data_IF_295400177713
#
_entry.id   IF_295400177713
#
_cell.length_a   1.000
_cell.length_b   1.000
_cell.length_c   1.000
_cell.angle_alpha   90.00
_cell.angle_beta   90.00
_cell.angle_gamma   90.00
#
_symmetry.space_group_name_H-M   'P 1'
#
loop_
_entity.id
_entity.type
_entity.pdbx_description
1 polymer ?
#
# COMPACT_ATOMS: atom_id res chain seq x y z
N UNK A 1 10.04 -17.30 28.80
CA UNK A 1 8.72 -17.77 27.87
C UNK A 1 7.90 -16.68 27.16
N UNK A 2 8.50 -16.31 25.83
CA UNK A 2 8.33 -15.28 25.39
C UNK A 2 6.62 -15.10 25.21
N UNK A 3 6.24 -13.86 25.65
CA UNK A 3 5.17 -13.61 25.23
C UNK A 3 4.93 -13.02 23.94
N UNK A 4 4.21 -14.06 23.54
CA UNK A 4 4.01 -14.35 21.67
C UNK A 4 2.42 -13.42 22.21
N UNK A 5 1.92 -12.58 22.17
CA UNK A 5 0.76 -11.95 22.40
C UNK A 5 1.05 -10.97 21.10
N UNK A 6 0.87 -11.48 19.93
CA UNK A 6 0.96 -10.34 18.62
C UNK A 6 -0.15 -9.18 18.92
N UNK A 7 0.34 -8.21 19.32
CA UNK A 7 -0.67 -6.79 19.16
C UNK A 7 -1.47 -7.19 17.44
N UNK A 8 -2.85 -7.78 17.41
CA UNK A 8 -3.50 -7.82 16.81
C UNK A 8 -3.83 -6.25 16.54
N UNK A 9 -2.89 -5.59 15.14
CA UNK A 9 -2.97 -4.67 14.71
C UNK A 9 -4.67 -3.75 14.68
N UNK A 10 -5.21 -2.97 15.18
CA UNK A 10 -6.33 -2.51 15.07
C UNK A 10 -7.13 -2.04 13.52
N UNK A 11 -7.55 -2.71 12.69
CA UNK A 11 -7.69 -2.38 11.33
C UNK A 11 -8.94 -1.17 11.51
N UNK A 12 -7.74 0.10 11.40
CA UNK A 12 -8.38 1.09 11.36
C UNK A 12 -9.11 1.50 9.88
N UNK A 13 -10.45 1.37 9.85
CA UNK A 13 -10.94 1.59 8.64
C UNK A 13 -11.46 3.35 8.36
N UNK A 14 -10.59 4.08 7.21
CA UNK A 14 -10.98 5.76 7.21
C UNK A 14 -11.46 5.46 5.62
N UNK A 15 -13.08 6.57 5.65
CA UNK A 15 -13.40 7.25 4.40
C UNK A 15 -12.56 8.04 3.54
N UNK A 16 -12.37 7.90 2.31
CA UNK A 16 -12.09 9.18 1.54
C UNK A 16 -12.53 9.73 0.32
N UNK A 17 -12.65 10.41 0.05
CA UNK A 17 -13.81 10.76 -1.65
C UNK A 17 -12.31 10.75 -2.54
N UNK A 18 -12.26 9.73 -3.70
CA UNK A 18 -11.72 10.19 -5.07
C UNK A 18 -11.52 11.59 -5.68
N UNK A 19 -10.42 12.01 -6.10
CA UNK A 19 -10.73 13.01 -6.62
C UNK A 19 -10.44 12.82 -8.37
N UNK A 20 -10.69 13.28 -9.48
CA UNK A 20 -10.75 13.52 -10.51
C UNK A 20 -9.08 14.63 -11.35
N UNK A 21 -7.94 13.96 -11.30
CA UNK A 21 -6.85 14.84 -11.93
C UNK A 21 -6.80 14.27 -13.13
N UNK A 22 -6.45 15.53 -14.60
CA UNK A 22 -6.00 15.12 -15.72
C UNK A 22 -6.98 14.71 -16.58
N UNK A 23 -8.24 14.84 -15.70
CA UNK A 23 -9.22 13.95 -16.67
C UNK A 23 -9.37 12.49 -16.88
N UNK A 24 -8.68 12.07 -16.74
CA UNK A 24 -9.27 10.15 -16.89
C UNK A 24 -7.77 9.39 -15.74
N UNK A 25 -7.09 10.13 -14.37
CA UNK A 25 -6.77 9.86 -13.50
C UNK A 25 -7.77 10.36 -12.09
N UNK A 26 -7.78 8.93 -11.34
CA UNK A 26 -8.30 9.27 -9.75
C UNK A 26 -7.30 9.16 -8.89
N UNK A 27 -6.83 10.40 -7.77
CA UNK A 27 -6.30 10.23 -7.06
C UNK A 27 -7.33 9.92 -5.34
N UNK A 28 -6.36 9.45 -4.49
CA UNK A 28 -7.00 9.03 -3.01
C UNK A 28 -6.19 9.36 -2.11
N UNK A 29 -6.20 10.71 -1.14
CA UNK A 29 -4.62 11.19 -0.36
C UNK A 29 -4.50 9.50 0.79
N UNK A 30 -3.26 9.27 0.86
CA UNK A 30 -2.97 8.65 1.85
C UNK A 30 -3.24 9.22 3.18
N UNK A 31 -2.97 8.07 4.20
CA UNK A 31 -2.74 8.42 5.97
C UNK A 31 -1.35 9.30 5.82
N UNK A 32 -1.23 10.08 6.76
CA UNK A 32 0.10 10.76 7.41
C UNK A 32 0.36 9.47 7.69
N UNK A 33 -0.60 8.90 9.05
CA UNK A 33 0.28 8.57 10.23
C UNK A 33 1.38 7.21 9.08
N UNK A 34 0.20 6.41 8.46
CA UNK A 34 1.01 5.65 7.28
C UNK A 34 2.09 6.11 6.64
N UNK A 35 2.24 6.74 5.91
CA UNK A 35 3.76 7.47 5.53
C UNK A 35 4.30 7.78 6.35
N UNK A 36 4.30 8.44 7.28
CA UNK A 36 5.52 8.46 8.27
C UNK A 36 6.19 6.66 8.67
N UNK A 37 4.65 5.99 9.30
CA UNK A 37 5.30 4.40 9.74
C UNK A 37 6.07 3.72 8.64
N UNK A 38 5.69 4.03 7.02
CA UNK A 38 6.39 3.61 6.51
C UNK A 38 7.65 4.19 6.14
N UNK A 39 8.23 5.44 6.52
CA UNK A 39 9.35 6.29 6.00
C UNK A 39 9.48 6.83 4.38
N UNK A 40 8.08 6.52 3.38
CA UNK A 40 7.84 7.75 2.88
C UNK A 40 8.05 8.77 2.82
N UNK A 41 8.14 9.53 1.72
CA UNK A 41 8.00 10.94 1.45
C UNK A 41 7.07 11.29 0.20
N UNK A 42 6.80 12.77 -0.33
CA UNK A 42 6.30 13.14 -1.05
C UNK A 42 7.72 13.02 -2.41
N UNK A 43 6.89 12.38 -3.38
CA UNK A 43 7.46 12.11 -4.82
C UNK A 43 7.83 10.36 -4.84
N UNK A 44 7.42 9.62 -3.19
CA UNK A 44 8.65 7.89 -3.27
C UNK A 44 7.06 7.23 -4.19
N UNK A 45 7.71 6.19 -4.83
CA UNK A 45 7.05 5.66 -5.58
C UNK A 45 6.23 4.77 -4.55
N UNK A 46 4.76 4.22 -4.57
CA UNK A 46 4.13 3.19 -4.13
C UNK A 46 3.92 2.18 -4.91
N UNK A 47 3.82 0.92 -4.74
CA UNK A 47 2.85 -0.23 -5.65
C UNK A 47 1.70 -0.66 -5.19
N UNK A 48 0.55 -0.53 -6.38
CA UNK A 48 -0.82 -1.24 -6.24
C UNK A 48 -0.71 -2.43 -7.11
N UNK A 49 -1.45 -3.10 -6.10
CA UNK A 49 -2.00 -4.67 -6.12
C UNK A 49 -3.45 -4.98 -6.17
N UNK A 50 -4.64 -4.70 -7.36
CA UNK A 50 -5.25 -5.29 -7.19
C UNK A 50 -5.87 -7.01 -6.48
N UNK A 51 -6.82 -7.15 -5.46
CA UNK A 51 -6.93 -8.49 -5.59
C UNK A 51 -8.18 -9.14 -5.90
N UNK A 52 -8.24 -10.44 -6.03
CA UNK A 52 -9.29 -10.84 -6.35
C UNK A 52 -10.66 -10.57 -5.86
N UNK A 53 -10.41 -10.02 -4.75
CA UNK A 53 -11.60 -9.80 -4.44
C UNK A 53 -12.17 -8.27 -4.41
N UNK A 54 -11.58 -7.74 -5.78
CA UNK A 54 -11.87 -6.22 -5.98
C UNK A 54 -10.96 -5.32 -5.18
N UNK A 55 -10.28 -5.91 -3.71
CA UNK A 55 -9.57 -4.65 -3.17
C UNK A 55 -8.32 -4.16 -3.36
N UNK A 56 -7.87 -3.29 -3.23
CA UNK A 56 -6.98 -2.31 -3.51
C UNK A 56 -6.15 -2.01 -2.60
N UNK A 57 -4.92 -2.94 -2.51
CA UNK A 57 -3.43 -2.80 -1.56
C UNK A 57 -2.12 -2.27 -2.51
N UNK A 58 -1.99 -1.04 -1.52
CA UNK A 58 -1.33 -0.24 -1.66
C UNK A 58 0.66 -0.73 -1.03
N UNK A 59 1.38 -0.91 -1.56
CA UNK A 59 2.75 -1.45 -0.98
C UNK A 59 3.61 -0.15 -1.28
N UNK A 60 4.20 0.08 0.42
CA UNK A 60 5.35 0.92 0.18
C UNK A 60 6.62 0.58 -0.50
N UNK A 61 7.21 -0.78 -0.79
CA UNK A 61 8.07 -1.51 -1.32
C UNK A 61 7.77 -2.27 -2.37
N UNK A 62 8.60 -2.59 -3.63
CA UNK A 62 8.07 -4.28 -4.02
C UNK A 62 8.32 -5.17 -2.60
N UNK A 63 7.58 -6.09 -2.96
CA UNK A 63 7.35 -7.20 -2.56
C UNK A 63 8.83 -7.96 -2.93
N UNK A 64 9.82 -7.81 -2.75
CA UNK A 64 11.06 -9.33 -2.51
C UNK A 64 10.49 -10.45 -3.18
N UNK A 65 10.15 -11.33 -3.92
CA UNK A 65 10.98 -11.51 -5.27
C UNK A 65 10.07 -12.23 -6.89
N UNK A 66 10.17 -11.74 -7.41
CA UNK A 66 10.31 -13.03 -8.57
C UNK A 66 11.47 -13.17 -8.96
N UNK A 67 12.44 -14.56 -9.51
CA UNK A 67 13.46 -14.37 -9.53
C UNK A 67 14.07 -14.01 -11.20
N UNK A 68 14.83 -13.69 -11.83
CA UNK A 68 15.14 -13.31 -12.86
C UNK A 68 14.47 -14.68 -14.25
N UNK A 69 13.36 -14.34 -14.49
CA UNK A 69 12.97 -15.06 -16.01
C UNK A 69 14.22 -15.36 -16.45
N UNK A 70 15.10 -16.60 -16.67
CA UNK A 70 16.29 -17.26 -17.70
C UNK A 70 15.19 -17.74 -18.35
N UNK A 71 16.01 -17.18 -19.77
CA UNK A 71 15.75 -18.49 -21.21
C UNK A 71 14.63 -17.62 -21.65
N UNK A 72 14.58 -17.20 -22.84
CA UNK A 72 15.42 -17.88 -24.27
C UNK A 72 16.23 -16.86 -25.08
#
# INVERSE_FOLDING_TARGET
MIDISGERGERHVEGRKLQLTGGSTYVVSLPKPWISATGLRAGDTVFLETMADGSLTVLPRPAEKAPPRKKV
#
